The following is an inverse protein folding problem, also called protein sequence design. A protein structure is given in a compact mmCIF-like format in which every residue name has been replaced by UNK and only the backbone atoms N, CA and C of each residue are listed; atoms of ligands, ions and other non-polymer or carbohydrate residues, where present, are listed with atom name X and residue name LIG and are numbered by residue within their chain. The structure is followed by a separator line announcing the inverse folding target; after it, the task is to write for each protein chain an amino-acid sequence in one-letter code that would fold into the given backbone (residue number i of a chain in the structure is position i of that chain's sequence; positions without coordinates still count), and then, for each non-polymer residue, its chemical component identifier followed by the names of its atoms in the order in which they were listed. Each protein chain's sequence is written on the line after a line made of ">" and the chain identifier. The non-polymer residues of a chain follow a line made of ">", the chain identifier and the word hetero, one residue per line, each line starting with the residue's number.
data_IF_092152596724
#
_entry.id   IF_092152596724
#
_cell.length_a   1.000
_cell.length_b   1.000
_cell.length_c   1.000
_cell.angle_alpha   90.00
_cell.angle_beta   90.00
_cell.angle_gamma   90.00
#
_symmetry.space_group_name_H-M   'P 1'
#
loop_
_entity.id
_entity.type
_entity.pdbx_description
1 polymer ?
#
# COMPACT_ATOMS: atom_id res chain seq x y z
N UNK A 1 27.66 9.93 8.54
CA UNK A 1 26.56 10.63 8.15
C UNK A 1 26.36 12.37 8.19
N UNK A 2 25.67 13.24 7.91
CA UNK A 2 25.69 14.40 7.51
C UNK A 2 23.98 14.63 7.56
N UNK A 3 23.32 16.00 8.39
CA UNK A 3 22.16 16.00 7.80
C UNK A 3 22.52 17.16 6.95
N UNK A 4 20.98 17.42 6.63
CA UNK A 4 20.68 18.71 5.73
C UNK A 4 21.52 19.58 5.87
N UNK A 5 21.83 20.01 7.12
CA UNK A 5 22.51 21.39 7.79
C UNK A 5 24.15 21.02 7.94
N UNK A 6 24.43 19.90 7.00
CA UNK A 6 26.08 19.24 6.92
C UNK A 6 26.76 19.18 8.19
N UNK A 7 25.46 18.95 9.04
CA UNK A 7 26.12 18.63 11.08
C UNK A 7 26.13 17.25 10.84
N UNK A 8 27.27 16.21 11.45
CA UNK A 8 27.61 15.19 11.96
C UNK A 8 26.21 14.35 12.85
N UNK A 9 25.35 13.65 12.26
CA UNK A 9 24.56 12.58 12.92
C UNK A 9 25.33 11.91 13.67
N UNK A 10 26.24 11.75 14.18
CA UNK A 10 26.83 10.45 14.72
C UNK A 10 27.31 9.28 14.62
N UNK A 11 26.89 9.17 13.40
CA UNK A 11 26.73 7.16 12.46
C UNK A 11 25.84 7.19 11.19
N UNK A 12 26.23 5.97 10.24
CA UNK A 12 25.12 6.29 9.08
C UNK A 12 23.68 5.91 9.45
N UNK A 13 22.86 6.26 8.84
CA UNK A 13 21.60 5.80 9.05
C UNK A 13 21.42 4.73 8.75
N UNK A 14 20.43 3.43 8.76
CA UNK A 14 19.64 2.49 8.43
C UNK A 14 18.39 2.27 7.73
N UNK A 15 18.30 3.15 7.64
CA UNK A 15 16.59 3.29 7.06
C UNK A 15 16.19 3.09 6.17
N UNK A 16 14.96 2.12 5.41
CA UNK A 16 15.04 1.64 4.46
C UNK A 16 13.39 2.84 3.70
N UNK A 17 13.98 3.03 2.21
CA UNK A 17 13.27 4.52 2.00
C UNK A 17 12.36 3.59 1.07
N UNK A 18 10.85 3.89 1.40
CA UNK A 18 10.05 3.46 0.94
C UNK A 18 9.64 4.96 0.12
N UNK A 19 8.43 4.42 -1.17
CA UNK A 19 7.81 5.10 -1.90
C UNK A 19 6.80 4.92 -2.41
N UNK A 20 5.59 6.08 -2.03
CA UNK A 20 4.56 6.50 -3.34
C UNK A 20 4.50 5.79 -4.83
N UNK A 21 3.18 5.06 -4.94
CA UNK A 21 2.72 5.64 -6.48
C UNK A 21 1.54 5.78 -6.36
N UNK A 22 0.59 6.29 -7.32
CA UNK A 22 -0.99 6.85 -7.22
C UNK A 22 -1.09 5.53 -8.57
N UNK A 23 -1.86 4.20 -9.06
CA UNK A 23 -2.54 4.21 -9.90
C UNK A 23 -3.81 4.65 -10.23
N UNK A 24 -4.23 5.76 -9.72
CA UNK A 24 -5.58 6.18 -10.02
C UNK A 24 -4.88 7.76 -10.62
N UNK A 25 -3.74 7.56 -10.98
CA UNK A 25 -3.49 9.64 -11.41
C UNK A 25 -4.23 9.49 -12.64
N UNK A 26 -4.38 10.79 -12.80
CA UNK A 26 -5.39 11.27 -14.22
C UNK A 26 -4.13 10.99 -15.43
N UNK A 27 -3.03 11.49 -15.33
CA UNK A 27 -1.90 11.58 -16.00
C UNK A 27 -0.75 10.22 -15.15
N UNK A 28 -1.04 8.96 -16.27
CA UNK A 28 -0.23 7.69 -15.76
C UNK A 28 1.10 8.09 -16.38
N UNK A 29 1.15 8.16 -17.05
CA UNK A 29 2.60 8.69 -18.00
C UNK A 29 3.24 9.19 -17.12
N UNK A 30 3.20 10.61 -16.46
CA UNK A 30 3.80 11.37 -15.75
C UNK A 30 3.99 10.65 -14.21
N UNK A 31 3.20 9.57 -13.98
CA UNK A 31 3.11 8.85 -12.82
C UNK A 31 4.16 8.39 -12.62
N UNK A 32 4.16 7.83 -13.44
CA UNK A 32 5.44 6.54 -14.04
C UNK A 32 6.47 7.26 -14.12
N UNK A 33 6.44 8.52 -14.92
CA UNK A 33 7.80 8.77 -14.84
C UNK A 33 8.85 9.50 -13.71
N UNK A 34 7.77 10.46 -12.90
CA UNK A 34 7.27 10.35 -11.27
C UNK A 34 8.27 8.89 -10.58
N UNK A 35 7.33 7.88 -10.68
CA UNK A 35 8.21 6.65 -9.96
C UNK A 35 9.42 6.35 -10.38
N UNK A 36 10.04 6.20 -11.68
CA UNK A 36 11.04 6.05 -12.18
C UNK A 36 12.18 6.70 -11.15
N UNK A 37 12.04 7.88 -11.23
CA UNK A 37 12.94 8.73 -10.73
C UNK A 37 13.09 8.36 -9.24
N UNK A 38 12.43 8.00 -8.63
CA UNK A 38 12.24 7.87 -7.31
C UNK A 38 13.00 6.55 -7.03
N UNK A 39 12.89 5.47 -7.75
CA UNK A 39 13.40 4.67 -8.02
C UNK A 39 14.96 4.67 -7.98
N UNK A 40 15.51 5.40 -9.06
CA UNK A 40 16.67 5.94 -9.73
C UNK A 40 17.45 6.25 -8.36
N UNK A 41 16.44 7.21 -7.61
CA UNK A 41 17.19 7.87 -6.45
C UNK A 41 17.17 6.95 -5.16
N UNK A 42 16.84 5.65 -5.13
CA UNK A 42 16.92 4.81 -4.37
C UNK A 42 16.01 4.12 -3.53
N UNK A 43 14.48 4.07 -4.14
CA UNK A 43 13.68 3.83 -3.42
C UNK A 43 14.20 2.03 -2.92
N UNK A 44 13.55 1.93 -2.08
CA UNK A 44 13.64 0.13 -1.48
C UNK A 44 12.60 -0.43 -1.38
N UNK A 45 11.11 0.20 -1.53
CA UNK A 45 10.00 -0.42 -1.12
C UNK A 45 8.78 0.33 -2.10
N UNK A 46 7.62 0.32 -2.59
CA UNK A 46 6.78 0.95 -3.18
C UNK A 46 5.50 0.59 -2.43
N UNK A 47 4.35 1.58 -1.80
CA UNK A 47 3.51 1.43 -1.35
C UNK A 47 2.33 2.28 -2.66
N UNK A 48 1.31 1.70 -2.91
CA UNK A 48 0.34 2.21 -3.74
C UNK A 48 -0.68 3.14 -2.91
N UNK A 49 -0.78 4.12 -3.49
CA UNK A 49 -2.20 4.40 -3.07
C UNK A 49 -3.43 3.58 -3.18
N UNK A 50 -4.46 3.73 -2.30
CA UNK A 50 -5.40 3.36 -1.96
C UNK A 50 -6.68 2.29 -3.63
N UNK A 51 -5.86 1.63 -3.69
CA UNK A 51 -6.54 1.27 -5.24
C UNK A 51 -8.16 0.27 -4.55
N UNK A 52 -9.21 0.88 -5.96
CA UNK A 52 -10.30 0.84 -5.51
C UNK A 52 -11.06 -0.22 -6.75
N UNK A 53 -10.19 -0.20 -8.09
CA UNK A 53 -10.31 -1.66 -8.29
C UNK A 53 -9.03 -2.07 -9.61
N UNK A 54 -8.83 -3.24 -9.33
CA UNK A 54 -7.59 -3.68 -9.96
C UNK A 54 -7.10 -3.29 -11.46
N UNK A 55 -7.89 -2.76 -12.40
CA UNK A 55 -7.40 -2.69 -13.74
C UNK A 55 -6.66 -0.95 -13.60
N UNK A 56 -6.92 -0.65 -12.58
CA UNK A 56 -5.63 1.02 -12.37
C UNK A 56 -4.60 0.00 -12.02
N UNK A 57 -4.77 -0.71 -11.02
CA UNK A 57 -3.05 -1.33 -10.89
C UNK A 57 -2.82 -2.22 -11.59
N UNK A 58 -3.30 -2.79 -12.67
CA UNK A 58 -3.19 -3.58 -13.81
C UNK A 58 -2.01 -2.76 -14.56
N UNK A 59 -2.31 -1.51 -15.10
CA UNK A 59 -2.18 -0.72 -16.31
C UNK A 59 -0.63 -0.14 -15.50
N UNK A 60 -0.01 -0.19 -14.61
CA UNK A 60 1.23 0.52 -13.59
C UNK A 60 1.98 -1.19 -13.03
N UNK A 61 1.43 -2.60 -12.92
CA UNK A 61 2.01 -3.30 -12.93
C UNK A 61 3.31 -3.90 -14.00
N UNK A 62 3.59 -3.55 -14.72
CA UNK A 62 4.48 -4.30 -15.66
C UNK A 62 6.00 -2.98 -15.61
N UNK A 63 5.78 -1.82 -14.82
CA UNK A 63 6.59 -0.90 -14.62
C UNK A 63 6.77 -1.17 -12.76
N UNK A 64 6.27 -1.31 -12.11
CA UNK A 64 6.05 -1.90 -10.42
C UNK A 64 7.09 -2.82 -10.95
N UNK A 65 6.61 -3.97 -11.62
CA UNK A 65 7.45 -5.68 -11.70
C UNK A 65 9.19 -4.74 -12.54
N UNK A 66 8.60 -4.28 -13.06
CA UNK A 66 10.47 -3.87 -14.04
C UNK A 66 11.44 -3.21 -12.90
N UNK A 67 10.92 -2.39 -11.90
CA UNK A 67 11.77 -2.25 -10.89
C UNK A 67 12.31 -3.00 -9.97
N UNK A 68 11.69 -4.07 -9.67
CA UNK A 68 12.11 -5.31 -9.06
C UNK A 68 11.93 -4.86 -7.20
N UNK A 69 11.08 -3.55 -6.69
CA UNK A 69 10.94 -3.67 -5.52
C UNK A 69 9.67 -4.43 -5.35
N UNK A 70 9.85 -4.57 -3.82
CA UNK A 70 8.38 -5.00 -3.33
C UNK A 70 7.70 -3.90 -3.40
N UNK A 71 6.31 -4.60 -3.53
CA UNK A 71 5.12 -3.85 -3.56
C UNK A 71 4.05 -4.00 -2.66
N UNK A 72 4.00 -3.09 -2.02
CA UNK A 72 2.57 -2.72 -0.69
C UNK A 72 1.32 -2.30 -1.52
N UNK A 73 0.50 -3.39 -1.47
CA UNK A 73 -1.10 -2.69 -1.62
C UNK A 73 -1.64 -2.10 -0.81
N UNK A 74 -2.28 -0.85 -1.22
CA UNK A 74 -2.89 0.38 -0.56
C UNK A 74 -4.70 -0.38 -0.74
N UNK A 75 -4.92 -0.48 0.38
CA UNK A 75 -6.51 -0.73 0.48
C UNK A 75 -7.34 0.42 1.31
N UNK A 76 -8.47 0.92 0.85
CA UNK A 76 -9.36 1.54 1.81
C UNK A 76 -10.85 1.20 1.50
N UNK A 77 -11.64 0.27 2.90
CA UNK A 77 -12.75 -0.17 2.49
C UNK A 77 -13.92 1.28 2.85
N UNK A 78 -14.50 1.30 2.17
CA UNK A 78 -15.40 2.68 2.39
C UNK A 78 -16.59 2.12 3.37
N UNK A 79 -16.99 2.93 4.21
CA UNK A 79 -17.68 3.13 5.16
C UNK A 79 -19.93 3.35 5.04
N UNK A 80 -19.69 4.06 3.48
CA UNK A 80 -20.78 4.39 3.31
C UNK A 80 -20.69 4.74 1.39
N UNK A 81 -22.09 5.20 0.72
CA UNK A 81 -22.18 5.59 -0.16
C UNK A 81 -21.73 7.21 -0.21
N UNK A 82 -21.82 7.78 0.58
CA UNK A 82 -21.15 9.16 0.85
C UNK A 82 -19.89 8.95 0.91
N UNK A 83 -18.81 7.98 1.72
CA UNK A 83 -17.84 8.02 2.00
C UNK A 83 -17.17 7.94 0.65
N UNK A 84 -17.70 6.96 -0.46
CA UNK A 84 -17.23 6.77 -2.06
C UNK A 84 -17.50 8.03 -2.48
N UNK A 85 -18.46 8.56 -2.47
CA UNK A 85 -18.66 9.61 -3.20
C UNK A 85 -17.60 10.89 -2.78
N UNK A 86 -17.69 11.33 -1.33
CA UNK A 86 -16.74 12.06 -1.18
C UNK A 86 -14.92 12.04 -1.49
N UNK A 87 -14.87 10.49 -1.43
CA UNK A 87 -13.46 10.53 -2.15
C UNK A 87 -13.30 10.65 -3.62
N UNK A 88 -14.34 10.19 -4.18
CA UNK A 88 -14.33 10.55 -6.05
C UNK A 88 -14.30 11.88 -6.20
N UNK A 89 -15.11 12.47 -5.41
CA UNK A 89 -15.17 13.72 -5.81
C UNK A 89 -14.32 15.17 -5.42
N UNK A 90 -13.78 14.77 -4.08
CA UNK A 90 -13.52 15.75 -3.08
C UNK A 90 -11.94 15.60 -3.15
N UNK A 91 -11.45 14.32 -3.29
CA UNK A 91 -9.70 13.87 -2.95
C UNK A 91 -8.96 13.90 -4.17
N UNK A 92 -7.86 14.88 -4.19
CA UNK A 92 -7.29 14.72 -5.91
C UNK A 92 -6.36 13.62 -5.83
N UNK A 93 -7.00 13.05 -7.41
CA UNK A 93 -5.90 12.05 -7.25
C UNK A 93 -6.39 10.62 -7.11
N UNK A 94 -7.43 10.87 -6.74
CA UNK A 94 -8.08 9.60 -6.23
C UNK A 94 -9.18 9.49 -6.86
N UNK A 95 -9.15 8.00 -7.71
CA UNK A 95 -9.96 7.60 -9.25
C UNK A 95 -10.61 6.40 -8.14
N UNK A 96 -12.02 6.67 -7.72
CA UNK A 96 -13.48 5.61 -7.81
C UNK A 96 -13.87 5.41 -9.13
N UNK A 97 -13.51 3.95 -9.79
CA UNK A 97 -14.39 3.64 -10.67
C UNK A 97 -15.92 4.10 -10.63
N UNK A 98 -16.49 4.44 -11.37
CA UNK A 98 -18.36 4.15 -11.99
C UNK A 98 -18.79 3.15 -11.43
N UNK A 99 -18.53 1.96 -11.97
CA UNK A 99 -19.20 0.91 -11.60
C UNK A 99 -19.06 0.41 -9.93
N UNK A 100 -18.00 0.93 -9.37
CA UNK A 100 -17.86 0.53 -7.63
C UNK A 100 -18.71 1.49 -7.15
N UNK A 101 -19.10 3.00 -7.54
CA UNK A 101 -20.01 3.99 -6.73
C UNK A 101 -21.33 3.08 -6.96
N UNK A 102 -21.71 2.55 -8.36
CA UNK A 102 -23.30 1.68 -8.58
C UNK A 102 -23.27 0.94 -7.55
N UNK A 103 -22.26 0.14 -7.15
CA UNK A 103 -22.22 -1.41 -6.38
C UNK A 103 -22.32 -0.61 -5.11
N UNK A 104 -21.67 0.62 -4.48
CA UNK A 104 -22.14 1.56 -3.45
C UNK A 104 -23.48 1.53 -3.07
N UNK A 105 -24.16 2.24 -4.72
CA UNK A 105 -25.38 2.78 -4.57
C UNK A 105 -26.81 1.63 -4.29
N UNK A 106 -26.11 0.33 -4.91
CA UNK A 106 -27.33 -0.27 -5.29
C UNK A 106 -27.43 -1.30 -3.82
N UNK A 107 -26.09 -1.67 -3.31
CA UNK A 107 -25.93 -2.43 -2.18
C UNK A 107 -26.21 -1.87 -0.85
N UNK A 108 -25.83 -0.76 -0.55
CA UNK A 108 -25.18 0.24 0.34
C UNK A 108 -26.95 0.57 1.10
N UNK A 109 -28.21 0.74 0.56
CA UNK A 109 -28.82 1.23 0.47
C UNK A 109 -29.79 0.36 1.70
N UNK A 110 -29.11 -0.78 2.65
CA UNK A 110 -30.05 -1.75 3.52
C UNK A 110 -29.16 -1.37 4.70
N UNK A 111 -28.29 0.01 4.81
CA UNK A 111 -27.76 0.28 5.80
C UNK A 111 -26.58 -0.78 6.27
N UNK A 112 -25.58 -1.33 5.53
CA UNK A 112 -24.75 -2.12 5.23
C UNK A 112 -23.49 -1.82 3.92
N UNK A 113 -23.47 -0.30 4.33
CA UNK A 113 -22.44 0.09 3.39
C UNK A 113 -20.98 -0.42 3.65
N UNK A 114 -20.73 -0.61 4.76
CA UNK A 114 -19.52 -0.93 5.20
C UNK A 114 -18.93 -2.50 5.17
N UNK A 115 -19.98 -3.03 5.29
CA UNK A 115 -19.60 -4.72 5.19
C UNK A 115 -19.31 -4.72 3.57
N UNK A 116 -20.22 -3.96 2.19
CA UNK A 116 -19.72 -3.78 1.23
C UNK A 116 -18.36 -3.25 0.63
N UNK A 117 -18.07 -1.96 1.33
CA UNK A 117 -17.18 -1.36 1.15
C UNK A 117 -16.00 -2.69 1.72
N UNK A 118 -15.93 -3.18 2.57
CA UNK A 118 -15.05 -4.21 2.64
C UNK A 118 -14.51 -5.46 2.04
N UNK A 119 -16.23 -5.70 1.23
CA UNK A 119 -16.48 -6.73 0.29
C UNK A 119 -15.15 -6.64 -1.09
N UNK A 120 -15.76 -4.92 -1.40
CA UNK A 120 -14.96 -4.53 -2.71
C UNK A 120 -13.77 -4.19 -1.82
N UNK A 121 -13.15 -4.26 -1.21
CA UNK A 121 -11.89 -4.18 -0.62
C UNK A 121 -10.53 -5.67 -0.90
N UNK A 122 -11.79 -6.45 -0.39
CA UNK A 122 -11.25 -7.63 -0.42
C UNK A 122 -11.50 -8.59 -1.88
N UNK A 123 -11.92 -8.06 -2.96
CA UNK A 123 -12.28 -8.21 -4.27
C UNK A 123 -11.16 -7.99 -4.99
N UNK A 124 -10.42 -6.59 -4.58
CA UNK A 124 -8.83 -6.30 -5.07
C UNK A 124 -8.08 -6.86 -4.69
N UNK A 125 -7.80 -7.31 -3.22
CA UNK A 125 -7.00 -7.79 -2.60
C UNK A 125 -6.87 -9.57 -3.45
N UNK A 126 -7.63 -10.08 -2.98
CA UNK A 126 -7.90 -11.41 -3.80
C UNK A 126 -7.08 -11.13 -5.65
N UNK A 127 -7.48 -10.26 -5.87
CA UNK A 127 -7.01 -10.28 -7.61
C UNK A 127 -5.62 -9.69 -7.78
N UNK A 128 -5.49 -9.14 -6.55
CA UNK A 128 -3.77 -8.44 -7.30
C UNK A 128 -2.81 -9.44 -5.85
N UNK A 129 -3.47 -10.65 -4.90
CA UNK A 129 -2.62 -10.33 -3.89
C UNK A 129 -1.31 -11.56 -4.25
N UNK A 130 -1.36 -11.90 -5.89
CA UNK A 130 -0.29 -12.81 -6.09
C UNK A 130 0.98 -11.56 -6.60
N UNK A 131 0.75 -10.59 -6.87
CA UNK A 131 1.64 -9.59 -7.66
C UNK A 131 2.23 -8.60 -6.46
N UNK A 132 1.60 -8.71 -4.50
CA UNK A 132 2.12 -8.16 -3.92
C UNK A 132 2.76 -8.64 -2.53
N UNK A 133 3.94 -7.92 -2.06
CA UNK A 133 4.20 -8.37 -0.95
C UNK A 133 3.54 -8.19 0.36
N UNK A 134 2.84 -7.45 0.44
CA UNK A 134 2.35 -6.82 1.41
C UNK A 134 1.14 -5.69 1.21
N UNK A 135 0.19 -5.47 2.26
CA UNK A 135 -1.03 -4.85 2.31
C UNK A 135 -1.14 -3.64 3.32
N UNK A 136 -1.17 -2.44 2.59
CA UNK A 136 -1.23 -1.62 4.02
C UNK A 136 -3.10 -1.14 3.71
N UNK A 137 -3.68 -1.21 4.58
CA UNK A 137 -5.18 -0.68 5.02
C UNK A 137 -5.48 0.61 5.73
N UNK A 138 -5.70 1.37 4.86
CA UNK A 138 -6.57 2.78 5.66
C UNK A 138 -7.92 2.62 6.12
N UNK A 139 -7.66 2.71 7.38
CA UNK A 139 -9.38 2.48 7.84
C UNK A 139 -9.75 3.59 8.00
N UNK A 140 -11.02 3.85 7.91
CA UNK A 140 -11.79 5.20 7.95
C UNK A 140 -11.66 4.94 9.48
N UNK A 141 -11.47 6.46 9.79
CA UNK A 141 -12.10 6.67 11.30
C UNK A 141 -11.07 5.98 12.30
N UNK A 142 -10.00 4.95 11.94
CA UNK A 142 -9.14 3.99 13.04
C UNK A 142 -9.84 2.64 13.13
N UNK A 143 -11.14 2.63 12.67
CA UNK A 143 -12.29 1.22 12.42
C UNK A 143 -11.34 0.33 11.50
N UNK A 144 -11.07 -1.19 12.71
CA UNK A 144 -10.90 -2.23 11.37
C UNK A 144 -11.95 -3.10 11.73
N UNK A 145 -12.16 -3.21 10.52
CA UNK A 145 -13.13 -4.67 10.92
C UNK A 145 -12.98 -5.50 10.47
N UNK A 146 -13.54 -6.79 11.45
CA UNK A 146 -12.73 -8.11 11.67
C UNK A 146 -12.57 -8.90 10.61
N UNK A 147 -13.82 -8.19 9.15
CA UNK A 147 -13.84 -8.85 7.85
C UNK A 147 -12.35 -8.67 7.30
N UNK A 148 -11.89 -7.62 7.62
CA UNK A 148 -10.74 -7.68 6.74
C UNK A 148 -8.90 -8.58 7.99
N UNK A 149 -9.24 -9.00 8.85
CA UNK A 149 -8.33 -10.08 9.40
C UNK A 149 -7.77 -11.14 8.47
N UNK A 150 -8.43 -11.68 7.89
CA UNK A 150 -7.82 -12.63 6.42
C UNK A 150 -6.67 -12.14 5.84
N UNK A 151 -7.13 -11.31 5.56
CA UNK A 151 -6.63 -10.18 4.66
C UNK A 151 -4.85 -9.46 5.47
N UNK A 152 -5.19 -8.98 6.88
CA UNK A 152 -4.30 -8.68 7.65
C UNK A 152 -3.18 -10.40 8.04
N UNK A 153 -3.77 -11.45 8.19
CA UNK A 153 -3.13 -12.68 8.33
C UNK A 153 -2.22 -13.29 7.00
N UNK A 154 -2.62 -12.61 6.33
CA UNK A 154 -2.29 -13.20 4.73
C UNK A 154 -0.83 -12.14 4.48
N UNK A 155 -1.16 -10.78 4.47
CA UNK A 155 -0.21 -9.72 4.42
C UNK A 155 1.01 -10.17 5.67
N UNK A 156 0.64 -10.23 6.82
CA UNK A 156 1.90 -10.34 7.97
C UNK A 156 2.65 -11.45 7.39
N UNK A 157 1.90 -12.51 6.82
CA UNK A 157 3.01 -13.62 6.08
C UNK A 157 3.98 -13.72 5.04
N UNK A 158 3.07 -12.84 4.24
CA UNK A 158 4.00 -12.60 3.02
C UNK A 158 5.37 -11.43 3.38
N UNK A 159 5.19 -10.47 4.55
CA UNK A 159 5.92 -9.18 4.86
C UNK A 159 7.02 -10.52 5.46
N UNK A 160 6.67 -11.02 6.20
CA UNK A 160 7.64 -12.32 7.16
C UNK A 160 8.74 -13.00 5.80
N UNK A 161 7.86 -13.70 4.70
CA UNK A 161 8.64 -14.33 3.29
C UNK A 161 9.60 -13.33 2.86
N UNK A 162 9.40 -12.00 2.69
CA UNK A 162 9.97 -10.99 1.56
C UNK A 162 11.14 -10.93 3.07
N UNK A 163 11.13 -10.57 3.77
CA UNK A 163 12.33 -9.86 4.61
C UNK A 163 13.09 -11.08 4.86
N UNK A 164 13.05 -12.76 5.19
CA UNK A 164 13.39 -13.39 5.18
C UNK A 164 14.43 -13.90 3.72
N UNK A 165 14.14 -13.76 3.12
CA UNK A 165 14.56 -13.70 1.13
C UNK A 165 15.45 -12.85 1.41
N UNK A 166 15.25 -11.46 1.67
CA UNK A 166 16.15 -10.61 1.58
C UNK A 166 17.28 -10.59 2.63
N UNK A 167 16.96 -11.01 3.49
CA UNK A 167 18.08 -11.12 4.47
C UNK A 167 19.20 -12.36 4.41
N UNK A 168 18.09 -13.51 3.34
CA UNK A 168 19.32 -14.86 3.20
C UNK A 168 20.34 -13.93 1.47
N UNK A 169 20.02 -12.68 1.15
CA UNK A 169 20.65 -12.05 0.28
C UNK A 169 21.57 -11.02 0.17
N UNK A 170 21.56 -10.53 1.64
CA UNK A 170 22.62 -9.92 2.43
C UNK A 170 24.16 -10.81 2.11
N UNK A 171 25.02 -10.70 2.25
CA UNK A 171 26.26 -11.21 2.65
C UNK A 171 26.62 -10.18 3.93
N UNK A 172 26.70 -11.50 5.12
CA UNK A 172 26.97 -11.31 6.39
C UNK A 172 27.98 -10.12 6.64
N UNK A 173 27.21 -8.99 7.24
CA UNK A 173 27.50 -8.15 7.87
C UNK A 173 27.14 -7.16 8.80
N UNK A 174 27.74 -7.82 10.35
CA UNK A 174 28.01 -7.94 11.69
C UNK A 174 26.12 -8.03 12.44
N UNK A 175 25.76 -8.89 12.68
CA UNK A 175 24.67 -9.27 13.72
C UNK A 175 24.29 -8.05 14.66
N UNK A 176 23.11 -7.63 14.92
CA UNK A 176 22.53 -7.56 16.44
C UNK A 176 21.32 -6.33 16.44
N UNK A 177 20.95 -5.51 15.42
CA UNK A 177 19.56 -4.23 15.63
C UNK A 177 18.67 -4.08 14.58
N UNK A 178 18.81 -5.21 13.53
CA UNK A 178 17.76 -4.97 13.04
C UNK A 178 16.13 -5.08 13.03
N UNK A 179 16.15 -6.10 13.49
CA UNK A 179 14.85 -6.75 14.67
C UNK A 179 14.12 -6.01 15.03
N UNK A 180 14.69 -5.07 16.26
CA UNK A 180 13.76 -3.98 16.91
C UNK A 180 12.62 -3.73 16.30
N UNK A 181 13.00 -3.10 15.34
CA UNK A 181 12.09 -1.59 14.87
C UNK A 181 11.01 -2.09 14.13
N UNK A 182 10.61 -3.40 13.58
CA UNK A 182 9.69 -4.05 13.26
C UNK A 182 8.54 -4.86 14.23
N UNK A 183 9.28 -5.38 14.88
CA UNK A 183 8.76 -5.55 15.99
C UNK A 183 7.26 -4.70 16.95
N UNK A 184 7.79 -3.50 17.27
CA UNK A 184 7.00 -2.41 17.70
C UNK A 184 5.88 -1.71 16.89
N UNK A 185 5.92 -1.85 15.53
CA UNK A 185 4.81 -1.94 14.57
C UNK A 185 3.83 -2.37 14.40
N UNK A 186 4.11 -4.05 14.97
CA UNK A 186 3.50 -5.32 14.98
C UNK A 186 2.64 -5.26 16.43
N UNK A 187 2.91 -4.74 17.57
CA UNK A 187 2.91 -5.24 18.99
C UNK A 187 1.92 -4.20 19.41
N UNK A 188 1.33 -3.07 18.86
CA UNK A 188 1.02 -1.73 19.28
C UNK A 188 -0.44 -1.78 18.65
N UNK A 189 -1.36 -2.61 18.90
CA UNK A 189 -2.75 -3.29 18.43
C UNK A 189 -3.44 -3.83 18.88
#
# INVERSE_FOLDING_TARGET
>A
GLDVGGQAIGGPTAFHVGVTVNPGAEDLEAEIRRFEYKVEAGAEFVVTRPVFDRRLFERLLPRLESAKLPIILGLRPFESLLDAECLANEEPGTLVPADVLDRMRTGGSSGRGDVLGVSIARDVYEALRAHVQGVFVAAPLGRLEPQLLPVRLHARALLRASISSQMARTPSASSGRRTAFFSHLLASS
#
